data_IF_643202795361
#
_entry.id   IF_643202795361
#
_cell.length_a   1.000
_cell.length_b   1.000
_cell.length_c   1.000
_cell.angle_alpha   90.00
_cell.angle_beta   90.00
_cell.angle_gamma   90.00
#
_symmetry.space_group_name_H-M   'P 1'
#
loop_
_entity.id
_entity.type
_entity.pdbx_description
1 polymer ?
#
# COMPACT_ATOMS: atom_id res chain seq x y z
N UNK A 1 25.97 14.74 3.32
CA UNK A 1 25.04 14.04 3.59
C UNK A 1 23.78 14.43 2.86
N UNK A 2 22.94 14.14 2.64
CA UNK A 2 21.88 15.19 1.27
C UNK A 2 20.78 15.46 2.34
N UNK A 3 19.81 16.76 2.03
CA UNK A 3 18.81 17.07 2.81
C UNK A 3 17.89 15.87 3.00
N UNK A 4 17.63 15.03 2.51
CA UNK A 4 16.62 13.95 1.95
C UNK A 4 17.39 13.04 3.31
N UNK A 5 18.31 13.21 4.06
CA UNK A 5 19.00 12.14 5.02
C UNK A 5 18.58 12.83 6.40
N UNK A 6 18.68 13.99 6.36
CA UNK A 6 18.32 14.72 7.68
C UNK A 6 16.86 14.85 7.93
N UNK A 7 16.12 14.86 7.07
CA UNK A 7 14.61 15.98 7.61
C UNK A 7 13.56 14.94 7.19
N UNK A 8 12.67 14.63 7.75
CA UNK A 8 11.63 13.52 7.40
C UNK A 8 10.52 14.94 5.98
N UNK A 9 11.18 15.86 5.91
CA UNK A 9 10.72 16.73 5.22
C UNK A 9 11.34 17.49 4.16
N UNK A 10 11.06 17.90 3.28
CA UNK A 10 12.03 18.85 2.23
C UNK A 10 11.59 19.57 1.04
N UNK A 11 12.15 20.23 0.38
CA UNK A 11 11.61 21.03 -0.66
C UNK A 11 12.02 20.49 -2.15
N UNK A 12 11.49 19.32 -3.09
CA UNK A 12 11.77 18.70 -4.23
C UNK A 12 12.61 19.95 -4.87
N UNK A 13 13.70 19.83 -5.61
CA UNK A 13 13.78 20.57 -6.54
C UNK A 13 13.19 20.41 -7.78
N UNK A 14 12.80 22.00 -8.80
CA UNK A 14 12.43 21.68 -10.04
C UNK A 14 13.06 20.43 -10.91
N UNK A 15 12.72 20.06 -11.87
CA UNK A 15 13.54 19.56 -12.83
C UNK A 15 14.01 20.25 -13.96
N UNK A 16 15.46 19.66 -14.28
CA UNK A 16 16.14 20.54 -15.10
C UNK A 16 15.71 20.11 -16.58
N UNK A 17 16.04 21.41 -17.26
CA UNK A 17 15.10 21.59 -18.61
C UNK A 17 15.34 19.81 -19.47
N UNK A 18 16.53 19.40 -19.06
CA UNK A 18 17.22 18.52 -20.12
C UNK A 18 15.97 17.60 -19.60
N UNK A 19 15.41 17.11 -18.55
CA UNK A 19 14.46 16.34 -17.73
C UNK A 19 12.87 16.72 -17.84
N UNK A 20 12.59 17.72 -18.59
CA UNK A 20 11.13 18.39 -18.23
C UNK A 20 10.48 17.58 -19.74
N UNK A 21 9.56 17.03 -19.53
CA UNK A 21 8.38 16.82 -20.58
C UNK A 21 8.17 17.44 -21.55
N UNK A 22 8.38 17.22 -22.63
CA UNK A 22 8.56 18.04 -23.82
C UNK A 22 7.38 17.87 -24.41
N UNK A 23 6.62 19.35 -24.91
CA UNK A 23 5.41 20.09 -24.83
C UNK A 23 4.82 19.72 -25.95
N UNK A 24 5.17 18.76 -27.14
CA UNK A 24 4.71 17.75 -27.57
C UNK A 24 4.02 16.63 -27.29
N UNK A 25 4.85 15.90 -26.39
CA UNK A 25 4.07 14.85 -25.70
C UNK A 25 3.26 15.16 -24.71
N UNK A 26 3.46 16.60 -23.91
CA UNK A 26 1.97 17.22 -23.20
C UNK A 26 1.25 17.45 -23.59
N UNK A 27 1.01 17.94 -24.69
CA UNK A 27 -0.39 18.36 -25.41
C UNK A 27 -1.18 17.11 -26.20
N UNK A 28 -0.38 15.92 -26.21
CA UNK A 28 -1.01 14.60 -26.75
C UNK A 28 -1.57 13.51 -25.44
N UNK A 29 -1.63 14.26 -24.21
CA UNK A 29 -1.97 13.43 -22.78
C UNK A 29 -3.66 14.28 -22.48
N UNK A 30 -4.24 13.65 -22.77
CA UNK A 30 -5.80 13.94 -22.16
C UNK A 30 -5.78 14.97 -20.91
N UNK A 31 -5.14 14.60 -19.80
CA UNK A 31 -5.04 15.68 -19.03
C UNK A 31 -4.24 17.01 -19.01
N UNK A 32 -3.59 16.61 -20.12
CA UNK A 32 -2.24 18.30 -20.54
C UNK A 32 -0.81 17.69 -19.35
N UNK A 33 -1.05 16.57 -18.73
CA UNK A 33 0.30 16.25 -18.24
C UNK A 33 0.50 16.97 -16.75
N UNK A 34 -0.63 17.43 -16.46
CA UNK A 34 -0.68 18.42 -14.97
C UNK A 34 -0.68 17.25 -13.78
N UNK A 35 -0.49 15.94 -14.09
CA UNK A 35 0.05 14.70 -13.30
C UNK A 35 1.10 14.77 -13.51
N UNK A 36 1.99 15.20 -14.36
CA UNK A 36 3.59 14.38 -14.23
C UNK A 36 4.24 14.50 -13.14
N UNK A 37 4.95 13.67 -13.03
CA UNK A 37 5.71 13.69 -11.99
C UNK A 37 7.25 14.50 -12.34
N UNK A 38 7.89 14.59 -10.79
CA UNK A 38 9.52 15.38 -11.28
C UNK A 38 10.26 14.14 -11.48
N UNK A 39 11.29 14.12 -12.29
CA UNK A 39 12.59 13.27 -11.52
C UNK A 39 13.32 13.27 -10.76
N UNK A 40 13.74 15.09 -10.39
CA UNK A 40 14.64 15.05 -9.48
C UNK A 40 14.02 14.67 -7.91
N UNK A 41 12.12 14.62 -7.59
CA UNK A 41 11.60 14.51 -6.93
C UNK A 41 12.07 13.03 -6.17
N UNK A 42 12.10 12.05 -7.69
CA UNK A 42 12.03 10.88 -7.38
C UNK A 42 14.04 10.01 -6.84
N UNK A 43 14.74 10.91 -7.87
CA UNK A 43 16.24 10.33 -7.24
C UNK A 43 16.78 10.25 -6.14
N UNK A 44 16.52 10.53 -5.30
CA UNK A 44 16.94 10.89 -3.52
C UNK A 44 16.23 9.59 -3.54
N UNK A 45 14.91 9.02 -3.50
CA UNK A 45 14.51 7.73 -3.05
C UNK A 45 15.21 6.59 -3.65
N UNK A 46 14.87 6.76 -5.33
CA UNK A 46 16.41 5.17 -5.59
C UNK A 46 17.29 5.47 -4.87
N UNK A 47 18.21 6.67 -4.87
CA UNK A 47 19.63 6.61 -4.41
C UNK A 47 19.34 5.58 -3.45
N UNK A 48 18.48 6.13 -1.96
CA UNK A 48 18.34 5.78 -0.81
C UNK A 48 18.08 4.09 -0.85
N UNK A 49 16.86 3.85 -1.65
CA UNK A 49 16.47 2.78 -1.33
C UNK A 49 16.78 1.59 -1.66
N UNK A 50 17.75 1.53 -2.82
CA UNK A 50 17.80 0.88 -4.05
C UNK A 50 19.48 0.85 -4.05
N UNK A 51 20.09 0.02 -4.74
CA UNK A 51 21.60 -0.03 -5.13
C UNK A 51 22.07 -0.39 -6.43
N UNK A 52 22.96 0.21 -7.20
CA UNK A 52 23.26 0.07 -8.90
C UNK A 52 22.59 -1.26 -9.13
N UNK A 53 22.05 -1.31 -10.42
CA UNK A 53 21.57 -2.58 -11.25
C UNK A 53 20.40 -3.16 -10.51
N UNK A 54 20.02 -2.70 -9.35
CA UNK A 54 18.72 -3.02 -8.33
C UNK A 54 17.09 -2.49 -9.83
N UNK A 55 16.24 -3.73 -9.69
CA UNK A 55 14.77 -3.32 -10.45
C UNK A 55 14.06 -1.74 -9.46
N UNK A 56 14.26 -1.23 -10.21
CA UNK A 56 12.64 0.38 -9.60
C UNK A 56 12.03 -0.36 -10.10
N UNK A 57 10.53 -0.71 -9.69
CA UNK A 57 9.44 -0.39 -10.35
C UNK A 57 8.32 0.39 -10.22
N UNK A 58 7.34 0.79 -11.18
CA UNK A 58 6.06 2.04 -11.07
C UNK A 58 4.85 1.15 -11.50
N UNK A 59 3.90 1.05 -10.88
CA UNK A 59 3.04 0.12 -11.03
C UNK A 59 2.07 1.10 -11.50
N UNK A 60 2.10 2.58 -12.01
CA UNK A 60 1.32 3.78 -12.51
C UNK A 60 2.26 4.53 -12.64
N UNK A 61 3.02 4.13 -13.97
CA UNK A 61 4.03 4.57 -14.42
C UNK A 61 4.11 6.13 -14.86
N UNK A 62 2.71 6.21 -15.78
CA UNK A 62 2.49 7.35 -16.21
C UNK A 62 3.40 8.03 -17.76
N UNK A 63 4.13 9.17 -17.56
CA UNK A 63 4.92 9.64 -18.00
C UNK A 63 6.34 8.73 -18.03
N UNK A 64 6.51 7.86 -17.39
CA UNK A 64 8.26 7.32 -17.15
C UNK A 64 8.87 7.89 -15.93
N UNK A 65 8.38 9.13 -15.10
CA UNK A 65 9.55 9.66 -14.87
C UNK A 65 10.34 8.86 -13.64
N UNK A 66 9.41 8.33 -12.94
CA UNK A 66 10.03 7.29 -11.92
C UNK A 66 11.55 6.06 -13.08
N UNK A 67 10.80 5.49 -14.00
CA UNK A 67 11.46 5.02 -15.12
C UNK A 67 13.08 5.74 -15.14
N UNK A 68 13.02 7.08 -15.74
CA UNK A 68 13.91 7.65 -15.89
C UNK A 68 15.00 8.23 -15.01
N UNK A 69 14.25 8.72 -13.33
CA UNK A 69 14.91 8.65 -12.61
C UNK A 69 15.51 7.94 -11.59
N UNK A 70 15.08 6.34 -12.16
CA UNK A 70 16.15 5.64 -11.96
C UNK A 70 17.43 4.86 -12.80
N UNK A 71 17.03 5.33 -14.04
CA UNK A 71 17.89 5.23 -14.95
C UNK A 71 19.38 5.72 -14.91
N UNK A 72 18.90 7.21 -14.43
CA UNK A 72 19.91 8.18 -14.31
C UNK A 72 20.49 8.22 -13.32
N UNK A 73 20.22 7.32 -12.14
CA UNK A 73 20.63 6.66 -10.86
C UNK A 73 21.79 5.33 -10.96
N UNK A 74 21.69 5.28 -12.23
CA UNK A 74 22.66 3.51 -12.56
C UNK A 74 21.32 2.39 -12.04
N UNK A 75 20.34 2.63 -11.97
CA UNK A 75 19.50 1.62 -11.56
C UNK A 75 18.41 0.96 -13.07
N UNK A 76 18.12 -0.21 -13.06
CA UNK A 76 17.15 -1.00 -14.19
C UNK A 76 15.56 -0.25 -13.50
N UNK A 77 14.94 -0.43 -14.51
CA UNK A 77 13.75 0.27 -14.56
C UNK A 77 12.64 -0.51 -15.29
N UNK A 78 11.50 -0.29 -14.94
CA UNK A 78 10.25 -1.00 -15.34
C UNK A 78 9.04 -0.65 -14.77
N UNK A 79 8.19 -0.44 -15.28
CA UNK A 79 6.84 0.08 -15.14
C UNK A 79 5.32 -0.51 -15.47
N UNK A 80 4.16 0.07 -15.06
CA UNK A 80 2.62 -0.24 -15.85
C UNK A 80 2.11 0.88 -16.04
N UNK A 81 1.51 0.92 -17.76
CA UNK A 81 0.59 2.00 -17.49
C UNK A 81 -0.40 1.60 -17.73
N UNK A 82 -2.10 1.91 -17.41
CA UNK A 82 -3.28 1.09 -17.71
C UNK A 82 -3.49 1.64 -19.24
N UNK A 83 -3.45 2.96 -19.77
CA UNK A 83 -3.71 3.79 -20.68
C UNK A 83 -2.57 3.49 -22.00
N UNK A 84 -3.28 2.79 -23.27
CA UNK A 84 -1.90 2.56 -24.22
C UNK A 84 -1.35 3.60 -25.08
N UNK A 85 -2.18 4.80 -25.38
CA UNK A 85 -1.57 6.11 -25.59
C UNK A 85 -0.86 6.55 -24.66
N UNK A 86 -0.81 6.97 -23.10
CA UNK A 86 -0.01 6.99 -22.66
C UNK A 86 1.29 6.37 -22.41
N UNK A 87 1.10 4.90 -21.93
CA UNK A 87 2.20 4.54 -21.71
C UNK A 87 3.27 4.45 -23.77
N UNK A 88 2.54 4.37 -24.56
CA UNK A 88 3.34 4.99 -25.73
C UNK A 88 4.03 6.62 -25.73
N UNK A 89 3.71 7.42 -24.52
CA UNK A 89 4.66 8.26 -24.05
C UNK A 89 5.51 8.12 -23.27
N UNK A 90 5.26 7.48 -22.44
CA UNK A 90 6.10 7.07 -21.53
C UNK A 90 7.43 6.75 -21.98
N UNK A 91 7.23 5.26 -23.39
CA UNK A 91 8.30 4.93 -24.12
C UNK A 91 9.29 5.43 -24.92
N UNK A 92 7.92 6.99 -25.41
CA UNK A 92 8.82 7.64 -26.40
C UNK A 92 9.69 8.84 -25.57
N UNK A 93 9.30 8.65 -24.65
CA UNK A 93 10.04 9.94 -23.46
C UNK A 93 11.59 9.69 -23.34
N UNK A 94 11.09 8.02 -22.80
CA UNK A 94 12.69 7.55 -22.11
C UNK A 94 13.70 7.06 -23.39
N UNK A 95 12.41 6.96 -24.61
CA UNK A 95 13.56 6.46 -25.91
C UNK A 95 14.40 7.63 -26.22
N UNK A 96 13.76 9.25 -25.92
CA UNK A 96 14.86 10.44 -26.02
C UNK A 96 15.67 10.42 -25.36
N UNK A 97 16.08 9.99 -24.24
CA UNK A 97 16.46 10.04 -23.16
C UNK A 97 17.72 8.87 -23.33
N UNK A 98 18.03 8.41 -24.15
CA UNK A 98 18.42 6.79 -24.21
C UNK A 98 18.48 6.13 -23.23
N UNK A 99 17.02 6.01 -22.75
CA UNK A 99 16.30 5.12 -21.87
C UNK A 99 15.70 3.96 -22.04
N UNK A 100 16.56 2.36 -21.28
CA UNK A 100 15.51 1.45 -22.31
C UNK A 100 14.85 0.80 -20.94
N UNK A 101 13.86 0.56 -20.68
CA UNK A 101 12.89 0.59 -19.98
C UNK A 101 11.63 -0.29 -20.14
N UNK A 102 11.30 -1.45 -20.00
CA UNK A 102 10.19 -2.23 -20.14
C UNK A 102 8.98 -1.01 -19.63
N UNK A 103 7.88 -1.05 -20.60
CA UNK A 103 6.48 -0.11 -19.92
C UNK A 103 5.40 -1.26 -20.71
N UNK A 104 5.00 -2.01 -19.58
CA UNK A 104 3.65 -2.67 -20.19
C UNK A 104 2.36 -2.68 -19.98
N UNK A 105 1.61 -2.72 -21.23
CA UNK A 105 -0.12 -1.85 -20.74
C UNK A 105 -0.55 -2.85 -20.10
N UNK A 106 -1.10 -2.11 -18.86
CA UNK A 106 -2.19 -2.79 -17.83
C UNK A 106 -1.95 -2.40 -16.50
N UNK A 107 -2.48 -3.05 -15.79
CA UNK A 107 -2.64 -3.10 -14.42
C UNK A 107 -1.68 -4.46 -13.72
N UNK A 108 -0.97 -4.15 -12.78
CA UNK A 108 -0.28 -5.07 -11.71
C UNK A 108 -1.38 -6.17 -10.85
N UNK A 109 -2.57 -5.44 -10.81
CA UNK A 109 -3.54 -6.49 -10.27
C UNK A 109 -3.94 -7.73 -11.15
N UNK A 110 -3.56 -7.44 -12.53
CA UNK A 110 -4.58 -8.02 -13.56
C UNK A 110 -3.29 -9.04 -14.57
N UNK A 111 -1.71 -8.17 -14.47
CA UNK A 111 -0.77 -8.46 -15.69
C UNK A 111 0.30 -8.71 -14.33
N UNK A 112 1.45 -9.53 -14.48
CA UNK A 112 2.86 -9.64 -13.90
C UNK A 112 3.58 -8.76 -14.63
N UNK A 113 4.53 -8.01 -13.25
CA UNK A 113 5.72 -7.51 -13.85
C UNK A 113 6.65 -7.67 -15.10
N UNK A 114 7.25 -6.88 -15.87
CA UNK A 114 8.05 -7.38 -16.48
C UNK A 114 10.12 -8.12 -16.00
N UNK A 115 9.79 -8.16 -14.75
CA UNK A 115 10.93 -8.42 -14.01
C UNK A 115 10.83 -8.18 -12.16
N UNK A 116 11.47 -8.73 -11.23
CA UNK A 116 11.30 -9.19 -9.99
C UNK A 116 11.48 -7.46 -9.70
N UNK A 117 11.15 -7.07 -8.73
CA UNK A 117 10.95 -5.81 -7.64
C UNK A 117 11.50 -5.63 -6.44
N UNK A 118 12.64 -4.80 -6.68
CA UNK A 118 13.64 -4.67 -5.85
C UNK A 118 13.00 -2.95 -4.70
N UNK A 119 12.88 -2.25 -5.70
CA UNK A 119 12.24 -0.82 -5.09
C UNK A 119 10.64 -0.63 -6.05
N UNK A 120 9.61 -1.00 -4.90
CA UNK A 120 8.66 -0.25 -5.62
C UNK A 120 8.64 1.45 -5.25
N UNK A 121 8.35 2.30 -6.33
CA UNK A 121 8.67 3.68 -6.26
C UNK A 121 7.48 4.35 -7.41
N UNK A 122 6.69 4.90 -6.83
CA UNK A 122 5.23 5.71 -7.19
C UNK A 122 4.81 6.73 -6.92
N UNK A 123 3.87 7.27 -8.07
CA UNK A 123 3.07 8.36 -7.72
C UNK A 123 1.78 8.18 -7.84
N UNK A 124 0.62 8.00 -6.81
CA UNK A 124 -0.76 7.37 -7.34
C UNK A 124 -1.52 7.78 -8.52
N UNK A 125 -2.24 7.21 -8.54
CA UNK A 125 -3.39 8.16 -9.41
C UNK A 125 -4.26 8.67 -8.15
N UNK A 126 -4.73 10.16 -8.53
CA UNK A 126 -5.69 10.68 -7.79
C UNK A 126 -7.03 10.67 -7.95
N UNK A 127 -7.67 11.01 -6.78
CA UNK A 127 -9.04 10.26 -7.06
C UNK A 127 -9.64 12.14 -7.30
N UNK A 128 -11.11 11.80 -8.26
CA UNK A 128 -11.66 13.32 -8.61
C UNK A 128 -10.98 14.05 -9.51
N UNK A 129 -9.71 13.58 -10.29
CA UNK A 129 -8.88 13.92 -11.57
C UNK A 129 -9.87 13.64 -12.99
N UNK A 130 -10.68 14.54 -13.10
CA UNK A 130 -11.45 14.72 -14.58
C UNK A 130 -10.84 13.67 -15.53
N UNK A 131 -10.74 12.03 -15.86
CA UNK A 131 -10.35 11.67 -16.54
C UNK A 131 -11.17 12.01 -18.39
N UNK A 132 -10.67 12.19 -19.20
CA UNK A 132 -10.92 12.92 -20.30
C UNK A 132 -10.41 11.54 -21.50
N UNK A 133 -9.81 10.55 -21.51
CA UNK A 133 -9.56 9.35 -22.13
C UNK A 133 -9.98 8.26 -22.06
N UNK A 134 -10.22 7.09 -22.93
CA UNK A 134 -10.88 5.84 -22.13
C UNK A 134 -11.27 5.29 -21.27
N UNK A 135 -12.44 5.03 -21.16
CA UNK A 135 -12.42 4.31 -19.70
C UNK A 135 -12.49 2.99 -19.83
N UNK A 136 -11.34 2.48 -19.56
CA UNK A 136 -10.22 0.97 -18.99
C UNK A 136 -11.16 0.68 -17.98
N UNK A 137 -11.47 -0.65 -17.51
CA UNK A 137 -11.56 -1.44 -16.70
C UNK A 137 -10.45 -1.21 -15.63
N UNK A 138 -10.24 -0.80 -14.39
CA UNK A 138 -9.03 -0.29 -13.84
C UNK A 138 -8.32 0.63 -13.27
N UNK A 139 -8.84 1.77 -14.44
CA UNK A 139 -8.56 3.04 -14.54
C UNK A 139 -9.19 4.02 -13.60
N UNK A 140 -8.22 4.24 -12.55
CA UNK A 140 -8.45 4.43 -11.51
C UNK A 140 -8.82 5.88 -11.35
N UNK A 141 -8.16 7.14 -12.34
CA UNK A 141 -8.57 8.25 -12.89
C UNK A 141 -10.00 8.37 -12.84
N UNK A 142 -10.57 7.21 -13.40
CA UNK A 142 -11.99 7.03 -14.12
C UNK A 142 -13.05 6.85 -12.91
N UNK A 143 -12.17 6.43 -11.68
CA UNK A 143 -13.13 5.85 -10.52
C UNK A 143 -14.55 6.91 -10.08
N UNK A 144 -16.18 5.89 -10.87
CA UNK A 144 -17.37 6.71 -10.40
C UNK A 144 -17.13 6.79 -8.69
N UNK A 145 -16.57 6.27 -7.44
CA UNK A 145 -16.68 6.46 -6.35
C UNK A 145 -15.90 6.43 -5.78
N UNK A 146 -15.21 7.22 -4.81
CA UNK A 146 -14.20 6.75 -3.65
C UNK A 146 -13.50 5.39 -3.04
N UNK A 147 -15.16 4.42 -2.73
CA UNK A 147 -14.69 3.25 -2.72
C UNK A 147 -14.14 2.63 -3.77
N UNK A 148 -14.91 2.26 -5.03
CA UNK A 148 -13.88 2.26 -6.22
C UNK A 148 -12.88 2.36 -6.34
N UNK A 149 -12.53 3.34 -6.09
CA UNK A 149 -10.89 3.54 -6.43
C UNK A 149 -10.30 3.12 -4.73
N UNK A 150 -10.71 3.16 -3.62
CA UNK A 150 -9.46 2.69 -2.42
C UNK A 150 -10.01 1.17 -3.38
N UNK A 151 -10.57 0.60 -3.63
CA UNK A 151 -10.77 -0.91 -3.91
C UNK A 151 -9.70 -1.15 -4.89
N UNK A 152 -9.63 -0.67 -5.99
CA UNK A 152 -8.18 -0.53 -7.28
C UNK A 152 -7.00 -0.46 -6.70
N UNK A 153 -7.02 0.45 -5.39
CA UNK A 153 -5.96 0.73 -4.78
C UNK A 153 -5.63 -0.39 -4.28
N UNK A 154 -6.17 -1.28 -3.46
CA UNK A 154 -5.67 -2.03 -2.49
C UNK A 154 -5.93 -3.38 -3.72
N UNK A 155 -6.55 -3.46 -4.77
CA UNK A 155 -6.12 -4.32 -5.53
C UNK A 155 -4.58 -4.69 -5.99
N UNK A 156 -3.84 -3.19 -6.41
CA UNK A 156 -2.48 -3.22 -7.17
C UNK A 156 -1.80 -3.47 -5.75
N UNK A 157 -1.91 -2.87 -4.62
CA UNK A 157 -0.82 -2.73 -3.56
C UNK A 157 -0.98 -4.09 -3.31
N UNK A 158 -2.28 -5.01 -3.20
CA UNK A 158 -1.97 -6.23 -2.96
C UNK A 158 -1.00 -7.13 -3.85
N UNK A 159 -1.35 -7.63 -5.07
CA UNK A 159 -0.53 -7.82 -6.15
C UNK A 159 1.07 -7.70 -5.98
N UNK A 160 1.10 -6.18 -5.46
CA UNK A 160 3.05 -5.70 -5.65
C UNK A 160 3.17 -6.70 -4.39
N UNK A 161 2.31 -6.66 -3.22
CA UNK A 161 3.02 -7.67 -2.23
C UNK A 161 3.00 -9.41 -2.81
N UNK A 162 2.46 -9.30 -3.29
CA UNK A 162 2.97 -10.87 -4.21
C UNK A 162 4.10 -11.06 -5.00
N UNK A 163 4.62 -9.77 -5.78
CA UNK A 163 5.62 -9.64 -6.50
C UNK A 163 7.06 -9.55 -5.90
N UNK A 164 7.27 -8.28 -5.09
CA UNK A 164 7.93 -7.72 -4.42
C UNK A 164 8.93 -8.71 -3.92
N UNK A 165 10.07 -8.68 -3.75
CA UNK A 165 10.83 -8.91 -2.77
C UNK A 165 10.57 -9.54 -1.20
N UNK A 166 10.87 -10.33 -0.30
CA UNK A 166 11.38 -9.97 0.65
C UNK A 166 12.22 -8.72 1.66
N UNK A 167 11.42 -7.87 2.15
CA UNK A 167 12.23 -6.82 2.73
C UNK A 167 12.65 -5.50 1.64
N UNK A 168 12.04 -5.86 0.52
CA UNK A 168 11.63 -5.20 -0.27
C UNK A 168 11.51 -3.77 -0.04
N UNK A 169 11.82 -2.18 -0.67
CA UNK A 169 11.56 -0.96 -0.07
C UNK A 169 10.34 -0.64 -0.62
N UNK A 170 9.10 -0.20 -0.50
CA UNK A 170 8.25 0.50 -1.48
C UNK A 170 7.99 2.13 -0.94
N UNK A 171 7.46 3.43 -1.77
CA UNK A 171 7.26 4.27 -1.31
C UNK A 171 6.16 4.54 -2.34
N UNK A 172 5.09 5.56 -2.37
CA UNK A 172 4.02 5.66 -2.74
C UNK A 172 3.76 6.81 -2.03
N UNK A 173 3.61 7.93 -3.45
CA UNK A 173 3.69 9.44 -3.48
C UNK A 173 2.12 10.02 -3.47
N UNK A 174 2.02 10.16 -2.46
CA UNK A 174 0.38 10.91 -2.64
C UNK A 174 -0.30 12.11 -1.38
N UNK A 175 -1.28 12.44 -2.14
CA UNK A 175 -2.15 13.92 -1.27
C UNK A 175 -3.12 13.81 -0.94
N UNK A 176 -3.78 14.61 -0.05
CA UNK A 176 -5.20 14.67 0.33
C UNK A 176 -5.62 15.34 -1.19
N UNK A 177 -6.81 14.96 -1.12
CA UNK A 177 -7.68 15.59 -2.68
C UNK A 177 -8.79 16.05 -1.68
N UNK A 178 -9.18 17.48 -2.91
CA UNK A 178 -10.17 18.16 -2.70
C UNK A 178 -11.17 17.98 -3.91
N UNK A 179 -12.42 17.54 -3.71
CA UNK A 179 -13.25 17.09 -5.10
C UNK A 179 -14.81 17.95 -4.44
N UNK A 180 -15.38 18.35 -5.48
CA UNK A 180 -16.44 19.14 -5.21
C UNK A 180 -16.61 19.82 -3.72
N UNK A 181 -15.11 20.69 -3.28
CA UNK A 181 -15.35 21.49 -2.21
C UNK A 181 -15.65 20.59 -1.15
N UNK A 182 -15.28 19.25 -1.08
CA UNK A 182 -14.72 18.43 -0.01
C UNK A 182 -13.65 18.13 0.14
N UNK A 183 -13.28 18.36 1.62
CA UNK A 183 -11.29 17.41 1.85
C UNK A 183 -11.78 15.67 1.41
N UNK A 184 -10.93 14.91 0.91
CA UNK A 184 -10.91 13.80 0.68
C UNK A 184 -9.32 13.46 1.60
N UNK A 185 -9.23 12.81 2.76
CA UNK A 185 -7.92 12.32 3.46
C UNK A 185 -7.18 11.27 2.73
N UNK A 186 -7.38 11.28 1.21
CA UNK A 186 -6.69 9.96 0.25
C UNK A 186 -4.84 9.24 1.02
N UNK A 187 -4.39 10.38 1.02
CA UNK A 187 -3.60 9.78 1.96
C UNK A 187 -3.20 9.35 2.98
N UNK A 188 -3.80 9.27 3.73
CA UNK A 188 -4.37 8.58 4.80
C UNK A 188 -5.32 7.27 4.82
N UNK A 189 -6.02 7.17 3.85
CA UNK A 189 -6.71 6.13 3.63
C UNK A 189 -5.34 5.12 2.47
N UNK A 190 -4.73 5.76 1.68
CA UNK A 190 -3.63 4.90 1.21
C UNK A 190 -2.86 4.33 1.93
N UNK A 191 -2.26 4.91 3.15
CA UNK A 191 -1.54 5.01 4.71
C UNK A 191 -2.03 3.52 4.85
N UNK A 192 -3.48 3.87 5.47
CA UNK A 192 -4.26 2.28 6.26
C UNK A 192 -4.62 0.95 5.54
N UNK A 193 -4.27 1.20 4.18
CA UNK A 193 -4.08 -0.01 2.91
C UNK A 193 -2.62 -0.96 2.99
N UNK A 194 -1.84 0.38 2.48
CA UNK A 194 -0.43 0.30 2.87
C UNK A 194 -0.44 -0.64 4.04
N UNK A 195 -0.26 0.00 5.43
CA UNK A 195 -0.40 -0.25 6.50
C UNK A 195 -1.00 -2.05 6.84
N UNK A 196 -1.85 -2.23 5.92
CA UNK A 196 -2.65 -3.80 6.13
C UNK A 196 -1.90 -4.79 5.28
N UNK A 197 -1.20 -4.16 4.48
CA UNK A 197 -0.46 -5.13 3.28
C UNK A 197 1.24 -5.43 3.95
N UNK A 198 1.64 -4.63 4.71
CA UNK A 198 3.56 -3.85 4.33
C UNK A 198 3.45 -3.29 5.55
N UNK A 199 4.83 -3.47 6.31
CA UNK A 199 4.77 -2.90 7.19
C UNK A 199 5.24 -1.31 7.03
N UNK A 200 4.63 -0.48 7.41
CA UNK A 200 4.46 0.95 7.48
C UNK A 200 6.08 1.58 8.03
N UNK A 201 7.00 2.16 7.81
CA UNK A 201 8.30 2.52 8.39
C UNK A 201 8.05 3.60 8.78
N UNK A 202 8.17 4.79 7.79
CA UNK A 202 8.04 6.09 7.92
C UNK A 202 7.34 7.02 6.70
N UNK A 203 6.85 8.14 6.87
CA UNK A 203 6.64 9.33 6.23
C UNK A 203 8.06 10.30 5.55
N UNK A 204 7.77 10.87 4.24
CA UNK A 204 8.58 11.69 4.47
C UNK A 204 7.62 13.21 3.21
N UNK A 205 7.19 14.38 4.06
CA UNK A 205 6.82 15.60 3.25
C UNK A 205 7.09 16.13 2.84
N UNK A 206 7.04 15.85 1.35
CA UNK A 206 7.62 16.81 0.00
C UNK A 206 6.50 18.50 0.00
N UNK A 207 7.27 19.32 0.23
CA UNK A 207 6.76 20.93 0.65
C UNK A 207 7.19 21.18 -0.93
N UNK A 208 6.58 21.70 -2.08
CA UNK A 208 6.43 22.31 -3.12
C UNK A 208 6.57 24.05 -3.15
N UNK A 209 7.82 25.00 -3.55
CA UNK A 209 7.30 26.27 -3.37
C UNK A 209 6.50 26.65 -4.81
N UNK A 210 4.86 26.63 -4.22
CA UNK A 210 3.73 27.77 -4.86
C UNK A 210 3.32 28.40 -4.21
N UNK A 211 3.30 29.68 -4.64
CA UNK A 211 2.17 31.01 -4.27
C UNK A 211 1.43 30.33 -3.47
N UNK A 212 1.14 31.17 -2.78
CA UNK A 212 0.08 31.23 -1.39
C UNK A 212 -0.81 32.45 -1.48
N UNK A 213 -1.69 32.74 -0.45
CA UNK A 213 -2.62 34.00 -0.59
C UNK A 213 -2.67 34.12 1.43
N UNK A 214 -2.95 35.07 1.35
CA UNK A 214 -3.23 34.94 3.17
C UNK A 214 -4.63 34.51 3.16
N UNK A 215 -4.76 33.79 4.60
CA UNK A 215 -6.11 33.19 4.47
C UNK A 215 -6.73 34.32 5.45
N UNK A 216 -8.48 34.40 5.26
CA UNK A 216 -8.96 34.99 6.35
C UNK A 216 -9.10 34.45 7.43
N UNK A 217 -9.89 35.01 8.76
CA UNK A 217 -10.10 33.98 9.59
C UNK A 217 -11.37 32.59 9.70
N UNK A 218 -10.49 31.91 10.18
CA UNK A 218 -11.16 30.17 10.16
C UNK A 218 -11.48 29.71 8.73
N UNK A 219 -10.40 30.84 7.33
CA UNK A 219 -10.73 29.80 6.32
C UNK A 219 -9.69 28.76 6.08
N UNK A 220 -9.53 27.71 5.71
CA UNK A 220 -8.78 26.38 5.55
C UNK A 220 -8.19 26.15 4.31
N UNK A 221 -8.42 26.86 3.31
CA UNK A 221 -8.18 26.40 1.99
C UNK A 221 -7.00 27.30 1.56
N UNK A 222 -6.13 26.31 2.18
CA UNK A 222 -4.33 26.70 1.20
C UNK A 222 -3.97 26.39 0.13
N UNK A 223 -3.07 26.67 -0.53
CA UNK A 223 -2.30 25.98 -1.44
C UNK A 223 -2.49 24.81 -1.89
N UNK A 224 -2.31 24.16 -0.36
CA UNK A 224 -2.30 22.63 -0.86
C UNK A 224 -0.71 21.87 -1.03
N UNK A 225 0.25 22.85 -1.06
CA UNK A 225 1.62 22.81 -1.94
C UNK A 225 2.88 21.65 -1.22
N UNK A 226 1.46 20.24 -0.63
CA UNK A 226 2.75 19.29 -0.14
C UNK A 226 2.39 17.82 -0.69
N UNK A 227 3.47 16.86 -0.59
CA UNK A 227 2.78 15.53 -0.85
C UNK A 227 3.64 14.63 0.12
N UNK A 228 2.66 13.26 0.27
CA UNK A 228 3.74 12.62 1.18
C UNK A 228 4.21 11.41 0.56
N UNK A 229 5.07 11.31 0.92
CA UNK A 229 5.44 10.19 0.68
C UNK A 229 5.92 8.79 1.42
N UNK A 230 4.59 7.70 1.46
CA UNK A 230 4.36 6.92 2.39
C UNK A 230 5.35 5.74 1.85
N UNK A 231 6.42 5.71 3.04
CA UNK A 231 7.95 4.32 3.40
C UNK A 231 6.81 2.93 3.66
N UNK A 232 7.07 2.29 2.56
CA UNK A 232 6.32 0.45 3.23
C UNK A 232 7.81 -0.17 2.57
N UNK A 233 7.41 -1.81 3.70
CA UNK A 233 8.45 -2.31 3.79
C UNK A 233 8.15 -3.90 3.90
N UNK A 234 8.03 -4.95 2.87
CA UNK A 234 7.70 -6.31 2.03
C UNK A 234 8.16 -6.63 3.63
N UNK A 235 8.65 -6.83 4.71
CA UNK A 235 8.93 -7.57 5.71
C UNK A 235 7.95 -7.98 6.39
N UNK A 236 8.03 -9.62 6.74
CA UNK A 236 7.24 -10.42 7.49
C UNK A 236 6.95 -9.91 9.04
N UNK A 237 6.05 -9.54 9.18
CA UNK A 237 5.58 -9.16 10.54
C UNK A 237 5.88 -10.65 11.71
N UNK A 238 6.57 -10.45 12.62
CA UNK A 238 7.49 -11.03 13.83
C UNK A 238 5.89 -10.89 14.99
N UNK A 239 5.66 -12.36 14.89
CA UNK A 239 4.87 -12.65 16.05
C UNK A 239 5.56 -12.26 17.68
N UNK A 240 5.06 -11.74 18.53
CA UNK A 240 5.69 -11.43 19.67
C UNK A 240 4.89 -13.00 20.62
N UNK A 241 6.08 -13.50 20.72
CA UNK A 241 5.81 -14.84 21.19
C UNK A 241 4.91 -15.11 22.78
N UNK A 242 5.73 -14.03 23.06
CA UNK A 242 5.13 -13.88 24.64
C UNK A 242 3.70 -13.64 24.79
N UNK A 243 3.50 -12.33 24.66
CA UNK A 243 2.31 -12.31 24.08
C UNK A 243 1.03 -12.97 23.37
N UNK A 244 1.52 -13.20 22.54
CA UNK A 244 0.55 -15.01 21.92
C UNK A 244 0.39 -16.02 22.99
N UNK A 245 1.22 -16.58 24.07
CA UNK A 245 1.20 -17.07 25.16
C UNK A 245 0.70 -16.77 26.00
N UNK A 246 0.61 -15.42 26.01
CA UNK A 246 -0.75 -14.81 27.04
C UNK A 246 -1.74 -14.72 26.88
N UNK A 247 -2.26 -14.43 25.65
CA UNK A 247 -3.43 -14.29 24.89
C UNK A 247 -4.11 -15.58 24.92
N UNK A 248 -3.29 -16.99 24.52
CA UNK A 248 -3.39 -18.10 24.74
C UNK A 248 -3.94 -18.37 26.12
N UNK A 249 -3.42 -17.85 27.26
CA UNK A 249 -3.62 -18.54 28.76
C UNK A 249 -5.10 -18.28 28.55
N UNK A 250 -5.81 -16.93 28.66
CA UNK A 250 -6.37 -15.68 28.90
C UNK A 250 -7.56 -16.40 28.21
N UNK A 251 -7.49 -16.64 26.94
CA UNK A 251 -8.62 -17.01 26.65
C UNK A 251 -9.26 -18.79 26.45
N UNK A 252 -7.81 -19.43 26.92
CA UNK A 252 -8.32 -20.55 27.70
C UNK A 252 -8.75 -20.68 29.18
N UNK A 253 -8.76 -19.55 29.96
CA UNK A 253 -9.15 -19.28 30.92
C UNK A 253 -10.80 -18.64 30.92
N UNK A 254 -11.32 -17.95 29.41
CA UNK A 254 -12.53 -18.09 29.58
C UNK A 254 -13.02 -19.39 28.90
N UNK A 255 -12.76 -20.54 29.19
CA UNK A 255 -13.33 -21.87 28.47
C UNK A 255 -13.63 -21.78 27.09
N UNK A 256 -13.38 -21.20 26.41
CA UNK A 256 -13.01 -21.33 25.10
C UNK A 256 -12.62 -22.19 24.24
N UNK A 257 -13.15 -23.14 23.33
CA UNK A 257 -12.98 -24.49 22.25
C UNK A 257 -12.13 -24.19 21.53
N UNK A 258 -10.86 -23.35 21.65
CA UNK A 258 -10.40 -22.90 20.43
C UNK A 258 -9.03 -23.76 20.12
N UNK A 259 -8.45 -23.89 19.19
CA UNK A 259 -7.45 -24.89 18.82
C UNK A 259 -6.26 -24.05 17.73
N UNK A 260 -5.29 -23.86 18.35
CA UNK A 260 -4.02 -23.40 17.54
C UNK A 260 -3.63 -23.98 16.57
N UNK A 261 -3.76 -23.52 15.52
CA UNK A 261 -3.06 -24.12 13.95
C UNK A 261 -2.04 -23.16 13.27
N UNK A 262 -1.46 -23.84 12.15
CA UNK A 262 -0.94 -22.65 11.56
C UNK A 262 1.11 -22.85 11.66
N UNK A 263 1.62 -21.83 11.42
CA UNK A 263 3.35 -21.40 12.13
C UNK A 263 3.56 -21.50 13.14
N UNK A 264 2.23 -21.05 14.17
CA UNK A 264 2.72 -21.07 15.86
C UNK A 264 2.22 -22.45 16.26
N UNK A 265 1.38 -23.38 15.87
CA UNK A 265 1.02 -24.78 16.57
C UNK A 265 2.60 -25.58 15.62
N UNK A 266 2.95 -25.73 14.67
CA UNK A 266 4.07 -26.26 14.45
C UNK A 266 5.37 -25.91 15.21
N UNK A 267 5.97 -24.79 15.69
CA UNK A 267 6.87 -24.35 16.42
C UNK A 267 6.33 -24.66 17.83
N UNK A 268 5.31 -25.11 18.33
CA UNK A 268 5.01 -25.39 19.34
C UNK A 268 5.10 -26.84 19.95
N UNK A 269 4.91 -27.36 18.60
CA UNK A 269 5.29 -28.95 18.61
C UNK A 269 7.32 -29.20 18.44
N UNK A 270 7.26 -28.17 17.69
CA UNK A 270 9.28 -28.31 17.29
C UNK A 270 9.62 -26.66 17.10
N UNK A 271 10.51 -25.68 17.51
CA UNK A 271 10.86 -25.06 16.62
C UNK A 271 11.83 -25.18 15.36
N UNK A 272 12.34 -26.22 15.15
CA UNK A 272 13.39 -26.78 13.85
C UNK A 272 12.83 -26.23 12.31
N UNK A 273 11.60 -26.97 12.30
CA UNK A 273 10.58 -26.71 11.29
C UNK A 273 9.98 -25.20 10.90
N UNK A 274 10.23 -24.44 12.08
CA UNK A 274 9.86 -23.03 11.74
C UNK A 274 10.96 -21.85 12.41
N UNK A 275 12.35 -21.70 11.53
CA UNK A 275 13.74 -21.27 12.17
C UNK A 275 13.45 -20.01 12.01
N UNK A 276 13.07 -19.47 11.25
CA UNK A 276 12.55 -17.79 11.04
C UNK A 276 11.41 -17.12 12.34
N UNK A 277 11.27 -18.35 13.30
CA UNK A 277 9.90 -18.21 14.09
C UNK A 277 8.23 -17.92 13.47
N UNK A 278 7.28 -18.30 14.20
CA UNK A 278 5.53 -17.93 13.77
C UNK A 278 5.93 -16.56 13.51
N UNK A 279 4.65 -16.59 12.42
CA UNK A 279 4.40 -15.36 11.40
C UNK A 279 2.92 -14.44 12.65
N UNK A 280 2.08 -15.43 13.04
CA UNK A 280 0.80 -15.07 13.39
C UNK A 280 0.42 -16.29 14.41
N UNK A 281 -0.74 -15.99 15.20
CA UNK A 281 -1.59 -16.53 15.60
C UNK A 281 -2.81 -16.99 15.21
N UNK A 282 -2.90 -18.21 14.40
CA UNK A 282 -3.81 -18.80 13.89
C UNK A 282 -4.34 -19.80 15.00
N UNK A 283 -6.05 -19.75 15.41
CA UNK A 283 -6.85 -20.43 16.38
C UNK A 283 -8.45 -20.85 15.47
N UNK A 284 -8.47 -21.97 15.28
CA UNK A 284 -9.74 -22.62 15.01
C UNK A 284 -10.77 -22.61 16.06
N UNK A 285 -12.06 -22.63 15.77
CA UNK A 285 -12.98 -22.25 16.91
C UNK A 285 -14.04 -22.51 16.11
N UNK A 286 -15.07 -23.67 16.50
CA UNK A 286 -15.96 -24.43 16.50
C UNK A 286 -17.26 -23.69 15.62
N UNK A 287 -18.19 -23.91 14.53
CA UNK A 287 -18.77 -22.89 14.40
C UNK A 287 -20.03 -22.86 14.56
N UNK A 288 -19.86 -22.32 16.20
CA UNK A 288 -20.82 -22.06 16.97
C UNK A 288 -21.44 -20.93 17.07
N UNK A 289 -22.55 -19.98 16.97
CA UNK A 289 -22.54 -18.46 16.54
C UNK A 289 -21.87 -17.96 18.19
N UNK A 290 -22.75 -18.48 19.63
CA UNK A 290 -22.78 -17.96 20.68
C UNK A 290 -21.21 -18.24 20.88
N UNK A 291 -20.04 -19.16 20.49
CA UNK A 291 -18.75 -18.98 20.96
C UNK A 291 -18.17 -17.75 19.86
N UNK A 292 -18.61 -17.50 19.15
CA UNK A 292 -17.85 -16.79 18.10
C UNK A 292 -18.34 -15.55 18.52
N UNK A 293 -19.46 -15.49 19.42
CA UNK A 293 -20.17 -14.13 19.64
C UNK A 293 -19.09 -13.93 20.98
N UNK A 294 -19.00 -14.35 21.98
CA UNK A 294 -18.28 -14.50 23.33
C UNK A 294 -16.85 -13.79 22.86
N UNK A 295 -15.90 -14.82 22.07
CA UNK A 295 -14.74 -14.75 21.53
C UNK A 295 -14.56 -13.58 20.96
N UNK A 296 -15.41 -12.61 20.50
CA UNK A 296 -15.33 -11.44 19.32
C UNK A 296 -15.02 -10.40 20.35
N UNK A 297 -16.50 -10.65 21.55
CA UNK A 297 -17.00 -9.19 22.40
C UNK A 297 -15.52 -9.39 23.12
N UNK A 298 -15.42 -10.68 23.30
CA UNK A 298 -13.95 -10.17 24.40
C UNK A 298 -12.74 -9.92 24.06
N UNK A 299 -12.02 -10.39 22.46
CA UNK A 299 -11.38 -9.62 21.89
C UNK A 299 -11.32 -8.02 22.01
N UNK A 300 -12.33 -7.43 21.65
CA UNK A 300 -12.91 -6.24 21.43
C UNK A 300 -12.46 -5.44 22.68
N UNK A 301 -13.40 -6.17 23.94
CA UNK A 301 -12.66 -5.61 25.18
C UNK A 301 -11.45 -5.61 25.23
N UNK A 302 -10.99 -6.27 25.14
CA UNK A 302 -9.13 -6.36 25.37
C UNK A 302 -8.43 -5.84 24.25
N UNK A 303 -8.82 -4.95 23.69
CA UNK A 303 -8.39 -3.82 22.82
C UNK A 303 -8.35 -4.06 21.78
N UNK A 304 -8.75 -5.39 20.84
CA UNK A 304 -8.24 -5.81 19.75
C UNK A 304 -9.33 -4.72 18.28
N UNK A 305 -8.54 -4.75 17.63
CA UNK A 305 -9.63 -4.15 16.48
C UNK A 305 -9.61 -5.68 15.60
N UNK A 306 -10.72 -5.05 15.16
CA UNK A 306 -11.71 -6.73 14.31
C UNK A 306 -11.68 -6.48 12.64
N UNK A 307 -11.35 -7.03 11.75
CA UNK A 307 -11.61 -6.87 10.52
C UNK A 307 -11.79 -7.82 9.64
N UNK A 308 -12.59 -7.92 8.48
CA UNK A 308 -12.83 -8.80 7.76
C UNK A 308 -11.91 -8.06 6.29
N UNK A 309 -10.82 -9.22 5.58
CA UNK A 309 -9.94 -8.33 4.49
C UNK A 309 -9.38 -6.92 4.52
N UNK A 310 -9.55 -6.83 5.92
CA UNK A 310 -8.98 -5.60 5.97
C UNK A 310 -9.91 -4.35 6.77
N UNK A 311 -11.32 -4.72 6.01
CA UNK A 311 -12.37 -3.81 6.19
C UNK A 311 -12.82 -3.72 7.36
N UNK A 312 -13.10 -3.01 8.63
CA UNK A 312 -12.82 -3.14 10.32
C UNK A 312 -14.45 -3.40 10.25
N UNK A 313 -15.02 -4.58 11.37
CA UNK A 313 -16.05 -5.02 11.92
C UNK A 313 -16.17 -4.82 13.39
N UNK A 314 -17.31 -4.84 14.09
CA UNK A 314 -18.20 -4.68 15.20
C UNK A 314 -18.00 -5.96 16.01
N UNK A 315 -17.65 -6.47 17.22
CA UNK A 315 -18.23 -7.83 17.48
C UNK A 315 -19.60 -7.50 18.04
N UNK A 316 -20.80 -8.25 18.21
CA UNK A 316 -20.05 -9.83 17.68
C UNK A 316 -20.28 -9.74 16.17
N UNK A 317 -19.33 -10.52 15.86
CA UNK A 317 -19.37 -11.22 14.32
C UNK A 317 -20.35 -12.16 14.00
N UNK A 318 -20.82 -11.94 12.88
CA UNK A 318 -21.50 -13.07 12.66
C UNK A 318 -21.11 -14.14 11.73
N UNK A 319 -21.26 -15.37 12.37
CA UNK A 319 -20.51 -16.85 11.96
C UNK A 319 -20.74 -16.44 10.12
N UNK A 320 -21.52 -16.49 9.56
CA UNK A 320 -22.12 -16.62 8.16
C UNK A 320 -21.34 -15.90 7.46
N UNK A 321 -21.12 -14.40 7.61
CA UNK A 321 -20.17 -13.81 7.48
C UNK A 321 -18.96 -13.76 7.61
N UNK A 322 -18.36 -14.39 8.54
CA UNK A 322 -16.88 -15.38 8.69
C UNK A 322 -16.50 -16.49 7.61
N UNK A 323 -17.28 -17.28 7.69
CA UNK A 323 -17.66 -18.64 6.21
C UNK A 323 -17.58 -17.94 5.34
N UNK A 324 -17.89 -17.10 4.45
CA UNK A 324 -17.77 -16.27 3.47
C UNK A 324 -16.60 -15.45 3.18
N UNK A 325 -15.93 -15.26 4.04
CA UNK A 325 -14.14 -14.92 4.21
C UNK A 325 -13.34 -15.60 4.80
N UNK A 326 -13.41 -16.80 5.26
CA UNK A 326 -12.66 -17.97 5.73
C UNK A 326 -11.97 -17.53 6.77
N UNK A 327 -11.92 -15.86 6.99
CA UNK A 327 -11.06 -16.10 8.52
C UNK A 327 -11.58 -14.75 8.85
N UNK A 328 -11.63 -14.57 10.19
CA UNK A 328 -11.70 -13.05 10.68
C UNK A 328 -10.17 -12.72 11.10
N UNK A 329 -9.77 -11.33 11.58
CA UNK A 329 -8.37 -11.19 11.85
C UNK A 329 -8.87 -9.90 13.68
N UNK A 330 -7.80 -10.51 14.47
CA UNK A 330 -8.01 -9.71 15.13
C UNK A 330 -6.87 -8.73 15.73
N UNK A 331 -6.93 -7.95 15.57
CA UNK A 331 -5.16 -7.29 15.89
C UNK A 331 -5.26 -6.31 17.08
N UNK A 332 -4.36 -5.88 17.78
CA UNK A 332 -3.93 -4.77 18.88
C UNK A 332 -2.58 -4.87 18.64
N UNK A 333 -2.40 -3.59 18.43
CA UNK A 333 -0.99 -2.64 18.81
C UNK A 333 -0.51 -1.94 20.46
N UNK A 334 0.15 -2.93 21.00
CA UNK A 334 0.39 -2.40 22.82
C UNK A 334 1.17 -0.99 22.70
N UNK A 335 1.00 -0.47 23.74
CA UNK A 335 1.55 0.95 24.42
C UNK A 335 3.14 0.75 24.14
N UNK A 336 3.66 -0.64 23.87
CA UNK A 336 4.84 -0.43 23.56
C UNK A 336 5.14 -0.60 21.55
N UNK A 337 4.33 -0.38 21.00
CA UNK A 337 4.36 -0.49 19.67
C UNK A 337 4.28 -1.90 18.91
N UNK A 338 4.24 -2.45 19.47
CA UNK A 338 4.17 -4.18 19.16
C UNK A 338 2.42 -4.92 18.84
N UNK A 339 2.99 -5.49 17.64
CA UNK A 339 1.82 -6.20 16.82
C UNK A 339 1.15 -7.18 17.58
N UNK A 340 0.32 -7.66 18.06
CA UNK A 340 -0.35 -9.71 17.82
C UNK A 340 -1.34 -8.89 17.29
N UNK A 341 -1.07 -9.91 15.98
CA UNK A 341 -1.98 -10.42 14.91
C UNK A 341 -2.78 -12.08 15.80
N UNK A 342 -3.81 -11.70 15.46
CA UNK A 342 -4.93 -13.08 15.46
C UNK A 342 -5.56 -13.70 14.56
N UNK A 343 -5.36 -14.36 13.70
CA UNK A 343 -6.51 -14.63 12.63
C UNK A 343 -7.79 -15.91 13.11
N UNK A 344 -8.87 -15.46 12.96
CA UNK A 344 -9.64 -16.58 13.49
C UNK A 344 -10.63 -17.27 12.96
N UNK A 345 -9.97 -18.97 12.48
CA UNK A 345 -10.77 -19.25 11.39
C UNK A 345 -11.79 -20.53 12.00
N UNK A 346 -12.44 -20.96 10.89
CA UNK A 346 -13.79 -22.02 11.21
C UNK A 346 -12.89 -23.42 10.93
N UNK A 347 -12.84 -24.95 11.59
CA UNK A 347 -12.62 -26.07 11.21
C UNK A 347 -12.28 -26.56 9.74
N UNK A 348 -11.63 -26.90 9.00
CA UNK A 348 -11.16 -26.89 7.62
C UNK A 348 -12.40 -28.27 6.87
N UNK A 349 -12.94 -29.20 7.88
CA UNK A 349 -13.92 -30.22 8.21
C UNK A 349 -15.39 -30.37 8.01
N UNK A 350 -15.72 -28.97 8.62
CA UNK A 350 -16.99 -28.29 8.59
C UNK A 350 -17.82 -28.18 7.47
N UNK A 351 -19.31 -28.70 7.30
CA UNK A 351 -20.05 -29.27 6.32
C UNK A 351 -20.91 -27.56 6.23
N UNK A 352 -20.51 -27.35 4.85
CA UNK A 352 -21.36 -25.58 4.65
C UNK A 352 -23.15 -26.06 5.29
N UNK A 353 -23.34 -25.12 6.12
CA UNK A 353 -24.80 -25.09 6.32
C UNK A 353 -25.97 -25.24 5.12
N UNK A 354 -26.73 -25.28 5.13
CA UNK A 354 -27.77 -25.64 3.93
C UNK A 354 -28.20 -24.23 3.29
#
# INVERSE_FOLDING_TARGET
MDEFDRRSWWTPAPDEAAWALPDDLRAADPLGARDCGWVNQMRPFVRHFSRPGEQVFDPFCGFGSTLLAAALEGRNAHGMEIDPARAQLARTRLARHAVEAPVVVGSLADIAPAAPIDLCLTNVPYFGCHWHGDVLPGQLYASSDYASYLTGMRAVFHALRKQMRPDGVGVAMVQNVVVGGRVIPQAWDLGRILASLFNLREERVLCYRRAGAALGHAETQSNRSHEYALIFQHCRARLDLQQAAQLLQAVQAQGLPVVVHGSYARWLASPTPVPQGPADLDLMLRGEQALWDRLTLWLQQQGFALSLWGEPCRAPVALAVVRAHHYLRAERIGADGRRLQVDLQLPVDEPPLP
#
